data_IF_326558092353
#
_entry.id   IF_326558092353
#
_cell.length_a   1.000
_cell.length_b   1.000
_cell.length_c   1.000
_cell.angle_alpha   90.00
_cell.angle_beta   90.00
_cell.angle_gamma   90.00
#
_symmetry.space_group_name_H-M   'P 1'
#
loop_
_entity.id
_entity.type
_entity.pdbx_description
1 polymer ?
#
# COMPACT_ATOMS: atom_id res chain seq x y z
N UNK A 1 19.22 -23.51 3.46
CA UNK A 1 19.12 -23.11 2.00
C UNK A 1 17.23 -22.79 2.53
N UNK A 2 16.88 -21.64 2.29
CA UNK A 2 15.63 -21.17 2.19
C UNK A 2 15.16 -21.57 1.17
N UNK A 3 14.21 -22.99 0.92
CA UNK A 3 13.35 -23.25 -0.40
C UNK A 3 12.52 -22.31 -1.16
N UNK A 4 13.10 -21.55 -2.38
CA UNK A 4 12.10 -20.51 -2.82
C UNK A 4 10.82 -21.72 -3.64
N UNK A 5 9.56 -21.17 -2.92
CA UNK A 5 8.50 -21.81 -2.87
C UNK A 5 7.51 -21.66 -4.29
N UNK A 6 8.79 -21.26 -5.04
CA UNK A 6 7.61 -20.67 -5.96
C UNK A 6 8.90 -21.19 -7.33
N UNK A 7 8.61 -21.91 -8.08
CA UNK A 7 9.11 -22.04 -9.21
C UNK A 7 8.31 -22.06 -10.42
N UNK A 8 8.42 -20.34 -10.78
CA UNK A 8 7.22 -19.97 -12.16
C UNK A 8 7.86 -20.31 -13.19
N UNK A 9 6.95 -21.02 -14.18
CA UNK A 9 6.71 -21.31 -15.35
C UNK A 9 7.96 -20.38 -16.47
N UNK A 10 8.54 -21.35 -16.84
CA UNK A 10 9.90 -20.94 -17.50
C UNK A 10 9.69 -21.07 -19.34
N UNK A 11 8.63 -21.77 -19.61
CA UNK A 11 8.17 -22.33 -20.73
C UNK A 11 7.43 -20.84 -21.72
N UNK A 12 7.03 -19.99 -21.17
CA UNK A 12 6.28 -18.85 -21.67
C UNK A 12 6.14 -17.28 -21.02
N UNK A 13 6.08 -16.74 -21.62
CA UNK A 13 6.07 -14.88 -20.84
C UNK A 13 4.48 -15.54 -19.87
N UNK A 14 5.29 -14.36 -18.72
CA UNK A 14 3.83 -14.93 -17.21
C UNK A 14 3.45 -13.35 -17.82
N UNK A 15 1.66 -13.34 -17.27
CA UNK A 15 0.86 -12.30 -17.62
C UNK A 15 1.27 -11.81 -15.96
N UNK A 16 0.82 -10.32 -15.64
CA UNK A 16 0.55 -9.72 -14.37
C UNK A 16 0.62 -8.34 -14.58
N UNK A 17 0.33 -7.41 -13.32
CA UNK A 17 -0.32 -6.22 -12.88
C UNK A 17 0.61 -5.63 -12.35
N UNK A 18 0.68 -4.64 -11.40
CA UNK A 18 0.91 -3.55 -10.65
C UNK A 18 0.89 -3.90 -9.14
N UNK A 19 -0.96 -4.59 -8.95
CA UNK A 19 -1.17 -4.21 -7.55
C UNK A 19 -2.98 -3.55 -7.76
N UNK A 20 -2.84 -2.81 -6.94
CA UNK A 20 -4.43 -2.25 -6.64
C UNK A 20 -5.11 -2.49 -7.99
N UNK A 21 -6.45 -2.86 -7.67
CA UNK A 21 -7.55 -3.22 -8.68
C UNK A 21 -9.02 -2.61 -7.92
N UNK A 22 -10.11 -1.67 -8.93
CA UNK A 22 -11.05 -1.56 -8.39
C UNK A 22 -11.80 -2.16 -7.77
N UNK A 23 -11.86 -1.42 -6.36
CA UNK A 23 -12.50 -2.08 -4.85
C UNK A 23 -14.06 -1.80 -4.99
N UNK A 24 -14.96 -2.67 -4.97
CA UNK A 24 -16.86 -2.31 -5.15
C UNK A 24 -16.79 -1.07 -4.16
N UNK A 25 -17.95 -0.30 -4.43
CA UNK A 25 -18.35 0.61 -4.24
C UNK A 25 -18.85 0.80 -2.16
N UNK A 26 -19.53 -0.68 -2.48
CA UNK A 26 -19.38 -0.70 -0.82
C UNK A 26 -18.57 -0.60 0.04
N UNK A 27 -17.47 -1.47 -0.42
CA UNK A 27 -15.78 -1.68 0.22
C UNK A 27 -15.34 -0.46 0.61
N UNK A 28 -15.33 0.63 -0.44
CA UNK A 28 -15.05 1.23 -0.85
C UNK A 28 -15.74 2.66 0.39
N UNK A 29 -16.89 2.43 0.88
CA UNK A 29 -17.36 3.53 1.75
C UNK A 29 -17.28 3.11 3.56
N UNK A 30 -16.95 1.88 3.39
CA UNK A 30 -16.59 1.25 4.78
C UNK A 30 -15.07 1.35 4.72
N UNK A 31 -14.18 1.17 4.51
CA UNK A 31 -12.67 1.54 3.92
C UNK A 31 -12.24 3.47 4.05
N UNK A 32 -13.13 4.20 3.85
CA UNK A 32 -13.46 5.28 4.18
C UNK A 32 -13.64 5.59 5.40
N UNK A 33 -14.85 5.22 5.71
CA UNK A 33 -15.45 5.37 7.23
C UNK A 33 -14.18 4.72 8.28
N UNK A 34 -13.59 3.80 8.12
CA UNK A 34 -12.57 3.45 8.56
C UNK A 34 -11.46 4.26 8.64
N UNK A 35 -10.46 4.91 7.60
CA UNK A 35 -9.62 5.95 7.70
C UNK A 35 -9.85 7.35 8.31
N UNK A 36 -11.17 7.88 8.42
CA UNK A 36 -11.69 8.92 8.80
C UNK A 36 -12.20 9.01 10.43
N UNK A 37 -11.83 7.92 10.63
CA UNK A 37 -12.22 7.88 12.51
C UNK A 37 -13.68 7.86 12.48
N UNK A 38 -14.97 7.66 11.28
CA UNK A 38 -16.08 7.08 11.50
C UNK A 38 -16.59 6.27 11.99
N UNK A 39 -17.76 5.96 12.46
CA UNK A 39 -18.34 4.50 12.86
C UNK A 39 -18.54 3.71 11.85
N UNK A 40 -18.39 2.28 11.74
CA UNK A 40 -18.64 1.27 10.64
C UNK A 40 -18.53 0.16 11.55
N UNK A 41 -19.20 -0.43 10.41
CA UNK A 41 -18.95 -2.02 11.34
C UNK A 41 -18.47 -3.15 10.77
N UNK A 42 -17.26 -3.48 12.00
CA UNK A 42 -15.76 -3.98 11.49
C UNK A 42 -15.68 -5.24 11.00
N UNK A 43 -17.14 -6.16 11.20
CA UNK A 43 -17.46 -7.54 11.05
C UNK A 43 -18.16 -7.59 9.66
N UNK A 44 -18.57 -6.52 9.03
CA UNK A 44 -19.34 -6.38 7.45
C UNK A 44 -17.66 -5.73 7.03
N UNK A 45 -16.82 -5.20 7.33
CA UNK A 45 -15.77 -4.59 6.63
C UNK A 45 -14.75 -5.90 6.58
N UNK A 46 -14.54 -6.49 7.22
CA UNK A 46 -13.47 -7.69 7.33
C UNK A 46 -14.32 -8.85 6.51
N UNK A 47 -15.46 -9.60 7.11
CA UNK A 47 -16.07 -10.37 5.81
C UNK A 47 -16.04 -9.79 4.16
N UNK A 48 -16.17 -8.41 4.11
CA UNK A 48 -16.45 -8.02 2.28
C UNK A 48 -15.21 -7.45 2.43
N UNK A 49 -14.33 -7.57 3.12
CA UNK A 49 -12.15 -7.63 2.24
C UNK A 49 -12.51 -9.12 1.86
N UNK A 50 -12.82 -9.91 2.24
CA UNK A 50 -12.29 -11.40 2.38
C UNK A 50 -13.10 -11.40 1.07
N UNK A 51 -14.40 -11.29 0.76
CA UNK A 51 -14.85 -11.88 -0.27
C UNK A 51 -14.37 -10.89 -1.35
N UNK A 52 -14.00 -9.86 -1.40
CA UNK A 52 -13.85 -8.92 -2.85
C UNK A 52 -12.38 -9.72 -2.67
N UNK A 53 -11.42 -10.03 -1.75
CA UNK A 53 -10.16 -10.51 -2.26
C UNK A 53 -10.49 -12.00 -3.18
N UNK A 54 -11.23 -12.61 -2.44
CA UNK A 54 -11.75 -13.75 -2.95
C UNK A 54 -12.21 -13.84 -4.46
N UNK A 55 -13.42 -13.11 -4.84
CA UNK A 55 -13.72 -12.31 -6.18
C UNK A 55 -12.94 -11.93 -6.93
N UNK A 56 -11.80 -10.91 -6.88
CA UNK A 56 -10.69 -10.44 -7.49
C UNK A 56 -9.00 -10.93 -7.78
N UNK A 57 -9.47 -11.95 -6.84
CA UNK A 57 -8.29 -13.35 -6.90
C UNK A 57 -9.07 -14.52 -8.49
N UNK A 58 -10.07 -14.63 -8.10
CA UNK A 58 -11.16 -15.69 -9.28
C UNK A 58 -11.11 -15.20 -10.33
N UNK A 59 -11.36 -13.40 -10.39
CA UNK A 59 -11.63 -12.84 -11.47
C UNK A 59 -9.98 -12.77 -12.53
N UNK A 60 -9.00 -12.83 -11.48
CA UNK A 60 -7.83 -12.17 -12.22
C UNK A 60 -7.06 -13.51 -13.10
N UNK A 61 -7.44 -14.73 -12.60
CA UNK A 61 -7.25 -16.40 -12.91
C UNK A 61 -8.20 -16.10 -14.38
N UNK A 62 -9.26 -15.95 -14.10
CA UNK A 62 -10.37 -16.35 -15.73
C UNK A 62 -10.26 -15.34 -16.23
N UNK A 63 -9.36 -14.16 -16.48
CA UNK A 63 -8.86 -13.46 -17.44
C UNK A 63 -7.47 -13.90 -17.90
N UNK A 64 -6.64 -14.39 -17.15
CA UNK A 64 -5.41 -15.50 -17.78
C UNK A 64 -4.23 -14.20 -16.92
N UNK A 65 -4.17 -13.99 -16.25
CA UNK A 65 -3.25 -13.17 -15.22
C UNK A 65 -2.67 -14.64 -14.69
N UNK A 66 -1.42 -14.74 -14.87
CA UNK A 66 -0.73 -15.88 -13.92
C UNK A 66 -0.15 -15.91 -12.66
N UNK A 67 0.20 -14.61 -12.18
CA UNK A 67 1.13 -13.84 -10.84
C UNK A 67 -0.48 -13.26 -10.28
N UNK A 68 -0.95 -13.18 -9.89
CA UNK A 68 -2.15 -12.66 -8.96
C UNK A 68 -1.77 -11.97 -7.80
N UNK A 69 -2.72 -10.95 -7.77
CA UNK A 69 -2.13 -10.29 -6.58
C UNK A 69 -3.76 -10.28 -5.15
N UNK A 70 -3.77 -9.08 -4.52
CA UNK A 70 -4.79 -9.59 -3.37
C UNK A 70 -5.78 -7.99 -3.98
N UNK A 71 -5.42 -7.44 -4.93
CA UNK A 71 -5.67 -6.42 -5.48
C UNK A 71 -5.62 -4.70 -4.55
N UNK A 72 -5.24 -4.98 -3.50
CA UNK A 72 -4.91 -4.09 -2.25
C UNK A 72 -6.55 -4.02 -1.56
N UNK A 73 -7.37 -5.00 -1.60
CA UNK A 73 -8.76 -4.45 -1.19
C UNK A 73 -8.42 -3.93 0.32
N UNK A 74 -8.00 -4.54 0.38
CA UNK A 74 -8.39 -4.24 2.85
C UNK A 74 -7.68 -2.46 2.73
N UNK A 75 -7.38 -1.57 1.68
CA UNK A 75 -6.65 -0.07 1.82
C UNK A 75 -7.47 0.79 1.15
N UNK A 76 -7.30 1.84 1.93
CA UNK A 76 -7.92 2.52 0.61
C UNK A 76 -6.74 3.50 -0.38
N UNK A 77 -5.85 3.55 0.37
CA UNK A 77 -4.58 3.86 -0.59
C UNK A 77 -3.23 3.21 0.49
N UNK A 78 -2.16 2.96 -0.55
CA UNK A 78 -0.91 2.50 -0.27
C UNK A 78 0.05 2.88 0.62
N UNK A 79 -0.09 4.65 0.65
CA UNK A 79 0.75 5.68 1.53
C UNK A 79 -0.34 5.68 3.03
N UNK A 80 -1.04 6.24 2.64
CA UNK A 80 -1.90 6.67 4.54
C UNK A 80 -2.08 5.24 4.90
N UNK A 81 -2.36 4.37 4.73
CA UNK A 81 -2.17 3.23 5.01
C UNK A 81 -1.06 2.72 6.23
N UNK A 82 -0.49 3.21 6.43
CA UNK A 82 1.31 3.26 6.87
C UNK A 82 0.66 3.44 8.53
N UNK A 83 -0.25 5.01 8.68
CA UNK A 83 -0.33 5.14 9.77
C UNK A 83 -1.10 4.73 10.89
N UNK A 84 -1.45 3.22 10.31
CA UNK A 84 -2.41 2.17 11.29
C UNK A 84 -1.34 1.12 11.33
N UNK A 85 -0.26 1.02 10.96
CA UNK A 85 0.57 -0.16 11.30
C UNK A 85 2.15 0.08 11.66
N UNK A 86 2.44 1.72 11.64
CA UNK A 86 3.66 2.12 12.23
C UNK A 86 3.24 3.26 13.89
N UNK A 87 4.04 3.37 14.49
CA UNK A 87 3.98 4.23 15.52
C UNK A 87 4.76 5.07 14.88
N UNK A 88 4.99 6.58 15.96
CA UNK A 88 5.94 7.39 15.93
C UNK A 88 4.85 8.50 14.86
N UNK A 89 3.94 8.77 14.28
CA UNK A 89 2.98 9.54 13.72
C UNK A 89 2.01 9.86 14.31
N UNK A 90 2.08 10.92 14.37
CA UNK A 90 1.19 12.06 14.87
C UNK A 90 0.61 13.81 13.84
N UNK A 91 0.61 14.61 14.80
CA UNK A 91 0.06 16.04 14.44
C UNK A 91 0.53 16.04 13.23
N UNK A 92 -0.75 16.28 11.65
CA UNK A 92 -0.70 16.36 10.51
C UNK A 92 0.78 17.74 10.22
N UNK A 93 1.37 17.48 8.97
CA UNK A 93 2.19 18.50 8.44
C UNK A 93 1.46 18.61 6.87
N UNK A 94 1.62 19.42 6.57
CA UNK A 94 1.78 20.12 4.93
C UNK A 94 2.70 19.73 3.85
N UNK A 95 2.72 18.58 2.81
CA UNK A 95 3.70 18.41 1.96
C UNK A 95 3.89 19.46 1.47
N UNK A 96 5.26 20.08 1.68
CA UNK A 96 6.22 21.38 1.14
C UNK A 96 6.73 20.92 -0.51
N UNK A 97 6.27 19.72 -0.99
CA UNK A 97 6.73 19.94 -2.71
C UNK A 97 5.77 20.28 -3.02
N UNK A 98 6.01 20.36 -4.37
CA UNK A 98 4.99 20.43 -5.36
C UNK A 98 5.75 20.07 -6.68
N UNK A 99 5.35 19.39 -7.79
CA UNK A 99 5.40 18.69 -8.96
C UNK A 99 5.87 19.77 -9.76
N UNK A 100 7.21 19.56 -10.54
CA UNK A 100 7.77 20.87 -11.21
C UNK A 100 7.10 20.88 -12.56
N UNK A 101 6.48 19.48 -13.39
CA UNK A 101 5.50 20.41 -14.21
C UNK A 101 4.41 21.11 -14.14
N UNK A 102 3.46 20.90 -12.43
CA UNK A 102 2.49 22.22 -11.82
C UNK A 102 3.34 23.85 -11.24
N UNK A 103 4.58 23.29 -11.42
CA UNK A 103 5.03 24.78 -10.68
C UNK A 103 5.05 25.51 -12.13
N UNK A 104 5.81 24.89 -13.43
CA UNK A 104 5.73 25.76 -15.12
C UNK A 104 4.33 25.57 -15.16
N UNK A 105 3.01 25.23 -15.09
CA UNK A 105 1.90 25.06 -15.80
C UNK A 105 0.93 25.48 -14.47
N UNK A 106 1.23 26.66 -13.70
CA UNK A 106 0.34 27.29 -13.12
C UNK A 106 -1.26 27.26 -13.45
N UNK A 107 -1.36 27.57 -14.33
CA UNK A 107 -3.08 27.68 -14.71
C UNK A 107 -3.71 26.51 -14.85
N UNK A 108 -2.66 25.05 -15.30
CA UNK A 108 -3.14 23.66 -14.84
C UNK A 108 -3.09 23.34 -13.68
N UNK A 109 -2.30 23.94 -12.58
CA UNK A 109 -2.46 23.55 -10.80
C UNK A 109 -3.46 24.20 -10.71
N UNK A 110 -4.03 25.51 -10.97
CA UNK A 110 -5.11 25.91 -10.48
C UNK A 110 -6.67 25.19 -10.67
N UNK A 111 -6.42 24.95 -12.02
CA UNK A 111 -7.79 24.15 -12.50
C UNK A 111 -7.70 22.48 -11.88
N UNK A 112 -6.36 21.86 -11.49
CA UNK A 112 -6.82 20.89 -10.75
C UNK A 112 -7.22 21.17 -9.00
N UNK A 113 -6.74 22.44 -8.71
CA UNK A 113 -7.51 22.69 -7.17
C UNK A 113 -8.82 22.99 -7.27
N UNK A 114 -9.51 23.38 -8.34
CA UNK A 114 -10.72 23.87 -8.51
C UNK A 114 -11.43 22.82 -8.40
N UNK A 115 -11.21 21.08 -9.48
CA UNK A 115 -11.09 20.30 -9.56
C UNK A 115 -11.26 19.18 -8.48
N UNK A 116 -10.33 19.65 -7.48
CA UNK A 116 -10.03 18.12 -6.85
C UNK A 116 -11.12 18.44 -5.83
N UNK A 117 -11.99 17.36 -5.89
CA UNK A 117 -12.99 16.81 -4.85
C UNK A 117 -12.48 15.96 -3.13
N UNK A 118 -11.12 15.92 -3.19
CA UNK A 118 -10.58 15.49 -2.50
C UNK A 118 -10.52 16.63 -1.19
N UNK A 119 -10.95 16.30 0.20
CA UNK A 119 -10.85 17.57 1.26
C UNK A 119 -8.58 17.21 1.86
N UNK A 120 -8.74 18.40 1.71
CA UNK A 120 -7.05 19.04 1.83
C UNK A 120 -7.16 18.05 3.44
N UNK A 121 -6.29 17.06 3.24
CA UNK A 121 -6.04 16.26 4.92
C UNK A 121 -4.55 16.23 4.73
N UNK A 122 -3.94 17.07 5.34
CA UNK A 122 -2.70 17.05 5.75
C UNK A 122 -1.89 15.35 6.34
N UNK A 123 -1.27 15.03 5.57
CA UNK A 123 -0.74 13.45 5.87
C UNK A 123 -0.12 13.70 7.30
N UNK A 124 -0.60 12.82 8.47
CA UNK A 124 0.17 12.82 9.92
C UNK A 124 1.77 12.97 9.67
N UNK A 125 2.70 13.44 10.37
CA UNK A 125 4.10 13.53 10.43
C UNK A 125 4.87 12.60 11.33
N UNK A 126 6.15 12.03 11.08
CA UNK A 126 7.10 11.79 11.75
C UNK A 126 6.98 12.49 13.56
N UNK A 127 6.76 12.64 14.47
CA UNK A 127 6.69 13.27 15.45
C UNK A 127 7.45 12.07 16.65
N UNK A 128 7.73 11.22 16.68
CA UNK A 128 8.56 10.47 17.54
C UNK A 128 9.18 9.11 16.74
N UNK A 129 9.87 8.07 17.63
CA UNK A 129 11.01 7.05 17.42
C UNK A 129 9.61 6.23 16.29
N UNK A 130 9.84 5.61 15.02
CA UNK A 130 9.50 4.95 14.41
C UNK A 130 9.37 3.37 14.99
N UNK A 131 8.51 2.87 15.07
CA UNK A 131 8.11 1.90 15.92
C UNK A 131 7.42 0.61 14.98
N UNK A 132 7.55 -0.67 14.72
CA UNK A 132 6.51 -1.84 14.00
C UNK A 132 5.30 -1.57 15.24
N UNK A 133 3.58 -1.19 14.55
CA UNK A 133 2.85 -1.39 15.57
C UNK A 133 1.69 -2.21 15.37
N UNK A 134 0.58 -2.46 15.50
CA UNK A 134 0.08 -3.70 15.69
C UNK A 134 0.28 -4.60 14.01
N UNK A 135 0.43 -6.29 14.34
CA UNK A 135 0.73 -6.88 12.49
C UNK A 135 -0.83 -7.58 12.63
N UNK A 136 -1.92 -7.85 13.80
CA UNK A 136 -3.16 -8.30 13.23
C UNK A 136 -3.47 -7.64 11.73
N UNK A 137 -3.49 -6.41 10.99
CA UNK A 137 -4.34 -6.37 10.14
C UNK A 137 -3.37 -7.37 9.01
N UNK A 138 -2.54 -7.06 8.65
CA UNK A 138 -1.23 -8.04 7.82
C UNK A 138 -1.61 -9.24 7.58
N UNK A 139 -1.36 -9.71 8.59
CA UNK A 139 -2.05 -11.24 9.28
C UNK A 139 -3.16 -11.21 8.82
N UNK A 140 -4.70 -10.88 9.13
CA UNK A 140 -5.97 -11.17 8.13
C UNK A 140 -5.67 -11.07 6.49
N UNK A 141 -4.58 -9.78 5.95
CA UNK A 141 -4.54 -9.53 4.54
C UNK A 141 -3.72 -11.24 4.16
N UNK A 142 -2.63 -11.47 4.92
CA UNK A 142 -2.40 -12.83 4.70
C UNK A 142 -3.26 -14.38 4.33
N UNK A 143 -4.22 -14.09 5.48
CA UNK A 143 -4.65 -15.33 5.94
C UNK A 143 -6.14 -15.37 4.63
N UNK A 144 -6.15 -14.16 4.49
CA UNK A 144 -7.64 -14.02 3.12
C UNK A 144 -7.17 -14.05 1.47
N UNK A 145 -5.86 -13.39 1.44
CA UNK A 145 -4.94 -13.73 0.03
C UNK A 145 -4.52 -15.38 -0.14
N UNK A 146 -4.09 -15.89 1.38
CA UNK A 146 -3.74 -17.17 1.11
C UNK A 146 -5.23 -18.13 0.79
N UNK A 147 -6.05 -18.12 1.12
CA UNK A 147 -7.32 -18.67 1.31
C UNK A 147 -7.62 -18.75 -0.34
N UNK A 148 -8.19 -17.50 -0.61
CA UNK A 148 -8.16 -17.10 -2.35
C UNK A 148 -7.35 -17.77 -3.35
N UNK A 149 -5.87 -17.60 -3.08
CA UNK A 149 -4.72 -18.09 -3.95
C UNK A 149 -5.07 -19.60 -4.05
N UNK A 150 -5.15 -20.50 -3.05
CA UNK A 150 -5.55 -22.17 -2.86
C UNK A 150 -7.03 -22.40 -3.36
N UNK A 151 -7.73 -21.56 -3.50
CA UNK A 151 -9.33 -22.19 -4.30
C UNK A 151 -8.89 -21.62 -5.66
N UNK A 152 -8.11 -20.53 -6.16
CA UNK A 152 -7.93 -20.52 -7.29
C UNK A 152 -7.09 -20.92 -8.12
N UNK A 153 -5.82 -21.34 -7.52
CA UNK A 153 -4.80 -22.45 -8.00
C UNK A 153 -3.70 -21.81 -8.91
N UNK A 154 -3.47 -20.40 -8.82
CA UNK A 154 -2.96 -19.35 -9.98
C UNK A 154 -1.13 -20.07 -10.03
N UNK A 155 -0.72 -19.65 -11.01
CA UNK A 155 0.53 -20.17 -10.98
C UNK A 155 1.26 -19.78 -10.17
N UNK A 156 0.94 -18.47 -9.95
CA UNK A 156 1.77 -17.54 -8.78
C UNK A 156 1.00 -16.36 -8.16
N UNK A 157 1.43 -15.87 -7.13
CA UNK A 157 0.63 -14.92 -6.22
C UNK A 157 2.01 -13.56 -5.88
N UNK A 158 1.74 -12.73 -5.60
CA UNK A 158 2.38 -11.47 -5.29
C UNK A 158 1.40 -10.59 -4.46
N UNK A 159 2.71 -9.96 -3.62
CA UNK A 159 1.59 -8.78 -2.31
C UNK A 159 2.62 -7.57 -2.73
N UNK A 160 2.09 -6.26 -2.54
CA UNK A 160 2.54 -5.11 -2.50
C UNK A 160 2.98 -4.93 -0.87
N UNK A 161 4.00 -4.09 -0.86
CA UNK A 161 4.63 -3.22 0.14
C UNK A 161 5.25 -2.14 -0.09
N UNK A 162 5.26 -1.13 0.47
CA UNK A 162 5.43 0.23 -0.09
C UNK A 162 7.11 0.37 0.45
N UNK A 163 7.56 1.28 -0.21
CA UNK A 163 8.92 1.40 0.17
C UNK A 163 9.22 2.30 1.45
N UNK A 164 10.62 1.83 1.63
CA UNK A 164 10.81 3.49 3.10
C UNK A 164 10.60 4.66 2.55
N UNK A 165 11.56 5.26 1.11
CA UNK A 165 11.58 6.25 0.58
C UNK A 165 9.82 6.21 -0.05
N UNK A 166 9.30 5.86 -0.27
CA UNK A 166 7.99 6.45 -0.72
C UNK A 166 7.14 7.02 0.63
N UNK A 167 7.21 5.97 1.39
CA UNK A 167 6.63 6.34 2.51
C UNK A 167 7.08 7.73 3.41
N UNK A 168 8.58 7.94 3.86
CA UNK A 168 8.98 8.98 3.84
C UNK A 168 8.67 10.08 3.63
N UNK A 169 8.38 10.42 1.65
CA UNK A 169 8.13 11.29 0.94
C UNK A 169 6.49 11.81 1.30
N UNK A 170 5.63 10.44 1.56
CA UNK A 170 3.93 11.27 1.61
C UNK A 170 3.76 11.20 3.29
N UNK A 171 5.35 10.94 3.96
CA UNK A 171 4.83 11.07 5.75
C UNK A 171 5.72 11.92 6.42
N UNK A 172 5.59 13.24 6.07
CA UNK A 172 6.78 14.13 6.51
C UNK A 172 7.25 14.28 8.02
N UNK A 173 8.96 14.48 7.86
CA UNK A 173 9.92 14.15 9.32
C UNK A 173 9.67 15.38 9.86
N UNK A 174 9.05 15.33 11.07
CA UNK A 174 9.10 16.53 12.03
C UNK A 174 10.02 16.13 13.69
N UNK A 175 10.99 14.62 13.09
CA UNK A 175 11.46 14.06 14.52
C UNK A 175 13.68 13.69 14.31
N UNK A 176 13.33 13.54 13.06
CA UNK A 176 14.82 12.88 12.51
C UNK A 176 15.52 13.91 12.51
N UNK A 177 16.89 14.29 12.39
CA UNK A 177 17.72 14.82 11.56
C UNK A 177 17.57 15.64 10.48
N UNK A 178 18.22 14.02 10.12
CA UNK A 178 18.30 13.66 8.56
C UNK A 178 17.16 13.10 7.75
N UNK A 179 17.06 13.09 6.62
CA UNK A 179 16.02 12.30 6.18
C UNK A 179 16.47 11.05 5.67
N UNK A 180 17.88 10.33 5.68
CA UNK A 180 18.63 9.22 5.84
C UNK A 180 18.42 8.37 7.10
N UNK A 181 18.16 9.43 8.24
CA UNK A 181 18.17 8.14 9.49
C UNK A 181 16.69 8.16 9.89
N UNK A 182 15.55 8.85 8.89
CA UNK A 182 14.64 8.90 8.88
C UNK A 182 14.06 7.69 7.91
N UNK A 183 14.87 7.36 6.23
CA UNK A 183 14.48 6.40 5.81
C UNK A 183 15.10 5.23 6.75
N UNK A 184 16.33 5.14 7.57
CA UNK A 184 16.62 3.99 7.51
C UNK A 184 15.85 3.21 9.11
N UNK A 185 15.05 4.32 9.90
CA UNK A 185 14.35 3.97 10.50
C UNK A 185 12.88 3.03 10.20
N UNK A 186 12.53 3.68 9.03
CA UNK A 186 11.84 3.16 8.14
C UNK A 186 11.27 1.67 7.65
N UNK A 187 12.87 1.86 6.69
CA UNK A 187 13.34 0.60 6.87
C UNK A 187 13.41 -0.74 7.39
N UNK A 188 13.90 -0.31 8.96
CA UNK A 188 13.59 -1.22 9.78
C UNK A 188 12.27 -1.65 10.52
N UNK A 189 11.31 -0.66 10.24
CA UNK A 189 9.98 -0.83 11.10
C UNK A 189 9.53 -1.99 9.68
N UNK A 190 9.69 -1.70 8.88
CA UNK A 190 9.45 -2.35 6.96
C UNK A 190 9.56 -3.84 7.60
N UNK A 191 10.66 -3.78 8.02
CA UNK A 191 11.17 -5.37 7.81
C UNK A 191 10.36 -6.46 7.79
N UNK A 192 9.78 -6.61 8.80
CA UNK A 192 9.03 -7.10 9.89
C UNK A 192 7.52 -7.79 8.33
N UNK A 193 7.01 -6.81 7.56
CA UNK A 193 5.85 -6.82 6.98
C UNK A 193 7.01 -7.91 5.68
N UNK A 194 7.60 -6.79 4.99
CA UNK A 194 8.61 -7.79 4.27
C UNK A 194 8.92 -9.32 4.36
N UNK A 195 9.86 -9.81 5.19
CA UNK A 195 9.77 -10.77 5.85
C UNK A 195 8.19 -11.59 5.75
N UNK A 196 7.13 -11.35 6.89
CA UNK A 196 6.02 -11.96 6.77
C UNK A 196 5.04 -12.12 5.72
N UNK A 197 5.24 -11.31 4.48
CA UNK A 197 4.58 -11.54 2.91
C UNK A 197 5.75 -12.94 2.83
N UNK A 198 6.77 -12.80 2.52
CA UNK A 198 7.44 -13.37 1.96
C UNK A 198 7.60 -15.17 2.63
N UNK A 199 7.72 -14.84 3.97
CA UNK A 199 7.27 -16.26 4.82
C UNK A 199 5.91 -16.89 4.70
N UNK A 200 5.27 -16.02 4.19
CA UNK A 200 3.60 -16.12 4.26
C UNK A 200 3.80 -17.17 2.72
N UNK A 201 4.86 -17.31 2.17
CA UNK A 201 5.43 -17.68 0.51
C UNK A 201 4.64 -17.07 -0.68
N UNK A 202 4.54 -15.51 -0.62
CA UNK A 202 3.58 -15.02 -1.72
C UNK A 202 5.35 -14.25 -2.17
N UNK A 203 4.90 -13.79 -3.57
CA UNK A 203 6.33 -13.04 -3.77
C UNK A 203 6.20 -11.48 -3.44
N UNK A 204 7.00 -10.87 -2.41
CA UNK A 204 7.23 -9.52 -2.20
C UNK A 204 7.46 -8.87 -3.25
N UNK A 205 6.74 -7.46 -3.61
CA UNK A 205 6.76 -6.54 -4.40
C UNK A 205 6.99 -5.54 -3.39
N UNK A 206 8.05 -4.75 -3.71
CA UNK A 206 8.36 -3.11 -2.73
C UNK A 206 7.86 -2.20 -4.08
N UNK A 207 6.77 -1.53 -3.45
CA UNK A 207 6.74 -0.46 -4.61
C UNK A 207 7.78 0.77 -4.72
N UNK A 208 8.51 1.54 -5.18
CA UNK A 208 9.45 2.12 -4.39
C UNK A 208 9.12 3.64 -6.03
N UNK A 209 8.14 3.56 -6.50
CA UNK A 209 7.96 4.78 -7.77
C UNK A 209 9.08 6.13 -7.06
N UNK A 210 9.27 6.15 -5.50
CA UNK A 210 10.40 7.42 -5.52
C UNK A 210 11.20 7.55 -5.69
N UNK A 211 11.77 6.51 -6.07
CA UNK A 211 13.42 6.40 -6.58
C UNK A 211 13.57 7.57 -8.05
N UNK A 212 12.35 7.41 -8.76
CA UNK A 212 12.64 8.26 -10.27
C UNK A 212 11.33 9.38 -9.77
N UNK A 213 10.57 9.19 -8.85
CA UNK A 213 9.35 10.61 -8.92
C UNK A 213 9.90 11.04 -8.04
N UNK A 214 10.08 11.48 -6.94
CA UNK A 214 10.73 12.73 -5.63
C UNK A 214 11.61 13.36 -6.60
N UNK A 215 12.59 12.79 -7.22
CA UNK A 215 13.87 13.64 -8.27
C UNK A 215 12.67 15.03 -8.60
N UNK A 216 11.00 14.68 -9.14
CA UNK A 216 10.53 15.67 -9.77
C UNK A 216 9.46 16.90 -8.93
N UNK A 217 9.40 16.25 -7.88
CA UNK A 217 8.43 16.43 -6.30
C UNK A 217 9.45 17.23 -5.78
N UNK A 218 10.57 17.06 -4.75
CA UNK A 218 11.20 17.86 -3.86
C UNK A 218 12.58 17.92 -4.13
N UNK A 219 13.07 17.17 -5.09
CA UNK A 219 14.78 17.93 -5.12
C UNK A 219 14.97 18.38 -6.90
#
# INVERSE_FOLDING_TARGET
>A
MIAVPYALPADRILATHVGSLPRPDDLIDLLVARDRDRPYDVALLERRVAESVTEIVRKQVEYGVDVVSDGEMSKISYTNYVKHRLKGFGDPEPLRWMPSDLKAHPDYAASLRANAKLPNLDPPACRGPIEPGDTGPLETDLANFRAAVDAAAPPGAFMNAASPGVVAHFMPNAYYETRDAYVLALGEALAGEYEAIHKAGFLLQIDCPDLAMIRHMEF
#
